data_IF_306225776799
#
_entry.id   IF_306225776799
#
_cell.length_a   1.000
_cell.length_b   1.000
_cell.length_c   1.000
_cell.angle_alpha   90.00
_cell.angle_beta   90.00
_cell.angle_gamma   90.00
#
_symmetry.space_group_name_H-M   'P 1'
#
loop_
_entity.id
_entity.type
_entity.pdbx_description
1 polymer ?
#
# COMPACT_ATOMS: atom_id res chain seq x y z
N UNK A 1 -1.34 8.83 27.10
CA UNK A 1 -1.99 7.67 26.62
C UNK A 1 -1.67 7.85 25.13
N UNK A 2 -1.06 6.75 24.57
CA UNK A 2 -0.81 6.03 23.24
C UNK A 2 -2.32 6.20 22.65
N UNK A 3 -2.94 6.65 21.09
CA UNK A 3 -3.88 6.03 20.74
C UNK A 3 -4.03 4.44 20.58
N UNK A 4 -5.08 4.11 20.77
CA UNK A 4 -4.85 2.64 20.66
C UNK A 4 -5.01 2.39 19.17
N UNK A 5 -3.85 1.55 18.41
CA UNK A 5 -3.44 1.45 16.89
C UNK A 5 -4.41 0.80 16.51
N UNK A 6 -4.70 1.73 15.46
CA UNK A 6 -5.88 2.06 14.52
C UNK A 6 -6.18 0.43 13.78
N UNK A 7 -7.30 -0.07 14.08
CA UNK A 7 -7.70 -1.66 13.33
C UNK A 7 -7.94 -1.28 11.71
N UNK A 8 -7.24 -1.63 10.85
CA UNK A 8 -7.37 -1.24 9.24
C UNK A 8 -8.09 -2.28 8.69
N UNK A 9 -8.75 -3.15 9.95
CA UNK A 9 -9.79 -4.28 8.73
C UNK A 9 -11.12 -4.36 9.11
N UNK A 10 -11.40 -2.61 9.64
CA UNK A 10 -12.88 -2.01 10.12
C UNK A 10 -12.50 -0.71 9.80
N UNK A 11 -11.78 -0.10 9.38
CA UNK A 11 -12.10 1.85 8.83
C UNK A 11 -13.12 1.92 7.92
N UNK A 12 -13.47 2.77 7.87
CA UNK A 12 -14.82 3.11 6.78
C UNK A 12 -13.66 3.90 5.67
N UNK A 13 -14.67 4.47 4.21
CA UNK A 13 -13.87 4.74 3.10
C UNK A 13 -13.80 6.14 3.39
N UNK A 14 -14.29 6.98 4.99
CA UNK A 14 -14.01 8.06 4.86
C UNK A 14 -12.40 8.02 5.63
N UNK A 15 -11.92 7.13 6.61
CA UNK A 15 -10.99 6.86 7.20
C UNK A 15 -9.89 6.36 6.24
N UNK A 16 -10.34 5.45 4.91
CA UNK A 16 -9.16 5.62 3.96
C UNK A 16 -8.73 6.77 3.48
N UNK A 17 -9.53 7.61 3.27
CA UNK A 17 -9.28 8.97 2.18
C UNK A 17 -8.96 9.55 3.39
N UNK A 18 -9.24 9.68 4.50
CA UNK A 18 -8.31 11.02 5.95
C UNK A 18 -6.94 9.96 5.55
N UNK A 19 -6.72 8.74 5.86
CA UNK A 19 -5.32 8.03 5.72
C UNK A 19 -4.43 8.17 4.85
N UNK A 20 -5.07 8.61 3.36
CA UNK A 20 -3.93 8.94 2.18
C UNK A 20 -3.50 9.66 2.07
N UNK A 21 -4.26 10.95 2.70
CA UNK A 21 -3.92 12.69 2.40
C UNK A 21 -2.73 12.55 3.94
N UNK A 22 -3.03 11.70 4.65
CA UNK A 22 -1.96 11.69 6.05
C UNK A 22 -1.09 11.42 5.80
N UNK A 23 -0.87 10.01 5.08
CA UNK A 23 0.62 9.13 4.09
C UNK A 23 1.27 10.23 3.07
N UNK A 24 0.41 10.95 2.57
CA UNK A 24 1.22 12.19 1.68
C UNK A 24 2.21 12.65 2.39
N UNK A 25 1.38 13.96 3.48
CA UNK A 25 1.96 15.07 4.42
C UNK A 25 3.03 14.52 4.66
N UNK A 26 2.87 13.27 5.46
CA UNK A 26 3.90 12.24 6.19
C UNK A 26 5.54 11.75 5.68
N UNK A 27 4.86 11.66 3.98
CA UNK A 27 6.11 11.51 3.46
C UNK A 27 6.17 12.10 2.63
N UNK A 28 5.76 13.61 2.60
CA UNK A 28 6.36 14.71 1.78
C UNK A 28 7.35 15.42 3.31
N UNK A 29 6.73 15.66 4.05
CA UNK A 29 7.38 16.18 5.38
C UNK A 29 8.71 15.28 5.87
N UNK A 30 8.33 13.85 5.94
CA UNK A 30 9.96 13.15 6.16
C UNK A 30 10.88 12.70 5.07
N UNK A 31 10.53 12.67 3.89
CA UNK A 31 11.46 12.58 2.71
C UNK A 31 11.42 13.37 1.75
N UNK A 32 10.89 14.50 1.82
CA UNK A 32 11.12 15.42 0.53
C UNK A 32 12.25 16.20 0.72
N UNK A 33 13.36 16.38 1.88
CA UNK A 33 14.26 17.40 1.91
C UNK A 33 15.30 16.35 2.19
N UNK A 34 15.62 14.83 1.35
CA UNK A 34 16.59 14.12 1.29
C UNK A 34 17.40 14.16 -0.24
N UNK A 35 18.16 14.20 -0.19
CA UNK A 35 19.55 14.33 -1.32
C UNK A 35 19.35 12.77 -1.76
N UNK A 36 20.05 12.58 -2.99
CA UNK A 36 19.95 11.48 -3.84
C UNK A 36 20.89 9.93 -3.25
N UNK A 37 22.06 10.79 -2.07
CA UNK A 37 22.52 9.75 -1.03
C UNK A 37 22.12 9.30 -0.39
N UNK A 38 21.40 10.43 0.36
CA UNK A 38 20.13 9.65 1.89
C UNK A 38 19.27 9.10 1.39
N UNK A 39 18.54 8.77 0.14
CA UNK A 39 17.15 8.36 -0.21
C UNK A 39 17.31 7.11 -0.46
N UNK A 40 18.73 6.81 -1.15
CA UNK A 40 19.57 5.49 -1.67
C UNK A 40 20.21 4.88 -0.91
N UNK A 41 20.89 5.38 0.53
CA UNK A 41 21.25 4.57 1.58
C UNK A 41 20.70 3.52 2.15
N UNK A 42 21.27 2.56 2.18
CA UNK A 42 20.76 1.54 2.57
C UNK A 42 21.74 0.86 3.93
N UNK A 43 21.56 0.10 5.37
CA UNK A 43 22.35 0.33 6.25
C UNK A 43 23.30 -1.28 5.56
N UNK A 44 22.56 -2.35 4.98
CA UNK A 44 23.25 -3.68 4.13
C UNK A 44 22.23 -4.06 2.80
N UNK A 45 22.96 -4.71 2.03
CA UNK A 45 22.60 -5.09 0.88
C UNK A 45 21.22 -5.70 0.85
N UNK A 46 21.05 -6.53 1.63
CA UNK A 46 19.83 -7.31 1.79
C UNK A 46 18.60 -6.15 2.41
N UNK A 47 18.77 -4.93 2.51
CA UNK A 47 18.05 -3.70 3.44
C UNK A 47 17.11 -2.99 2.08
N UNK A 48 16.07 -2.76 2.33
CA UNK A 48 15.67 -1.60 1.27
C UNK A 48 15.67 -0.18 2.01
N UNK A 49 16.32 0.90 0.62
CA UNK A 49 16.57 2.47 1.21
C UNK A 49 14.92 2.87 1.13
N UNK A 50 15.08 4.20 1.50
CA UNK A 50 13.53 4.87 1.72
C UNK A 50 13.05 5.07 -0.27
N UNK A 51 14.00 5.11 -1.03
CA UNK A 51 13.79 5.02 -2.24
C UNK A 51 12.89 3.97 -2.71
N UNK A 52 13.65 2.74 -2.49
CA UNK A 52 13.13 1.35 -2.34
C UNK A 52 11.84 1.08 -1.81
N UNK A 53 11.39 1.33 -0.69
CA UNK A 53 9.86 1.59 -0.13
C UNK A 53 9.18 2.42 -1.37
N UNK A 54 9.35 3.34 -1.24
CA UNK A 54 8.51 4.23 -2.02
C UNK A 54 7.88 3.60 -3.52
N UNK A 55 8.96 3.02 -4.34
CA UNK A 55 8.89 2.06 -5.63
C UNK A 55 8.03 1.22 -4.97
N UNK A 56 8.21 0.41 -4.14
CA UNK A 56 7.70 -1.08 -4.17
C UNK A 56 6.00 -0.15 -4.17
N UNK A 57 6.09 0.58 -3.27
CA UNK A 57 4.36 1.23 -3.21
C UNK A 57 3.95 1.89 -4.17
N UNK A 58 4.04 2.17 -4.97
CA UNK A 58 4.14 3.11 -6.59
C UNK A 58 3.76 2.34 -6.81
N UNK A 59 4.62 0.97 -7.04
CA UNK A 59 3.97 -0.19 -7.83
C UNK A 59 3.03 -1.39 -7.57
N UNK A 60 3.49 -1.54 -6.00
CA UNK A 60 1.80 -2.08 -5.30
C UNK A 60 0.74 -1.61 -5.82
N UNK A 61 0.72 -0.24 -5.42
CA UNK A 61 0.02 0.72 -5.66
C UNK A 61 -1.10 0.78 -6.89
N UNK A 62 -0.50 0.84 -7.81
CA UNK A 62 -0.99 0.83 -9.45
C UNK A 62 -1.49 -0.77 -9.60
N UNK A 63 -1.02 -1.68 -9.17
CA UNK A 63 -1.51 -2.96 -9.61
C UNK A 63 -2.92 -3.06 -8.40
N UNK A 64 -2.81 -2.75 -7.42
CA UNK A 64 -4.46 -3.12 -6.77
C UNK A 64 -5.23 -1.98 -7.31
N UNK A 65 -5.01 -1.05 -7.10
CA UNK A 65 -6.32 0.27 -8.46
C UNK A 65 -6.46 -0.58 -9.53
N UNK A 66 -5.73 -1.31 -10.48
CA UNK A 66 -6.14 -1.97 -11.66
C UNK A 66 -6.88 -3.43 -11.68
N UNK A 67 -6.75 -3.98 -10.81
CA UNK A 67 -7.90 -4.80 -9.82
C UNK A 67 -8.56 -4.72 -9.68
N UNK A 68 -8.72 -3.69 -9.12
CA UNK A 68 -10.03 -3.30 -8.44
C UNK A 68 -11.14 -2.62 -9.15
N UNK A 69 -10.05 -1.31 -10.33
CA UNK A 69 -11.29 -1.04 -11.93
C UNK A 69 -11.64 -1.97 -12.38
N UNK A 70 -10.68 -3.33 -12.35
CA UNK A 70 -11.11 -4.38 -13.15
C UNK A 70 -12.46 -4.86 -12.49
N UNK A 71 -12.86 -5.53 -10.88
CA UNK A 71 -13.41 -6.13 -10.28
C UNK A 71 -15.29 -4.75 -10.30
N UNK A 72 -14.54 -3.86 -10.25
CA UNK A 72 -16.01 -2.82 -10.43
C UNK A 72 -16.46 -2.70 -11.97
N UNK A 73 -16.20 -3.30 -12.89
CA UNK A 73 -16.18 -3.00 -14.47
C UNK A 73 -17.26 -4.33 -14.22
N UNK A 74 -18.53 -4.10 -14.59
CA UNK A 74 -19.64 -4.87 -14.51
C UNK A 74 -19.88 -5.53 -16.52
N UNK A 75 -18.82 -5.24 -17.07
CA UNK A 75 -18.59 -5.96 -18.31
C UNK A 75 -17.78 -7.48 -18.42
N UNK A 76 -17.07 -7.39 -16.99
CA UNK A 76 -16.52 -8.87 -16.93
C UNK A 76 -17.40 -9.87 -15.84
N UNK A 77 -17.93 -10.97 -16.61
CA UNK A 77 -18.73 -11.83 -15.66
C UNK A 77 -17.62 -12.30 -14.78
N UNK A 78 -17.87 -12.61 -13.53
CA UNK A 78 -17.27 -12.97 -12.28
C UNK A 78 -17.03 -14.68 -12.23
N UNK A 79 -15.73 -14.84 -12.01
CA UNK A 79 -15.44 -16.23 -12.41
C UNK A 79 -16.01 -17.22 -11.44
N UNK A 80 -15.83 -18.57 -11.06
CA UNK A 80 -16.74 -19.33 -10.16
C UNK A 80 -15.89 -18.92 -8.74
N UNK A 81 -14.63 -18.76 -9.00
CA UNK A 81 -13.97 -18.37 -7.47
C UNK A 81 -14.47 -17.16 -7.21
N UNK A 82 -14.63 -16.10 -7.55
CA UNK A 82 -15.34 -14.92 -7.16
C UNK A 82 -16.65 -15.01 -6.64
N UNK A 83 -17.20 -16.29 -6.56
CA UNK A 83 -19.01 -16.19 -6.63
C UNK A 83 -19.18 -17.03 -4.92
N UNK A 84 -18.05 -17.70 -4.47
CA UNK A 84 -17.76 -18.01 -3.05
C UNK A 84 -17.87 -16.96 -1.70
N UNK A 85 -18.97 -17.23 -1.25
CA UNK A 85 -19.44 -15.88 -0.64
C UNK A 85 -18.71 -15.75 0.97
N UNK A 86 -17.90 -16.93 1.38
CA UNK A 86 -17.64 -16.91 2.80
C UNK A 86 -15.92 -16.37 2.37
N UNK A 87 -15.04 -17.01 1.84
CA UNK A 87 -13.57 -16.71 1.27
C UNK A 87 -13.14 -15.53 1.03
N UNK A 88 -13.56 -14.02 0.29
CA UNK A 88 -12.94 -12.99 0.53
C UNK A 88 -12.84 -12.51 1.19
N UNK A 89 -13.95 -11.98 2.29
CA UNK A 89 -13.85 -10.92 3.53
C UNK A 89 -13.11 -11.85 4.70
N UNK A 90 -13.31 -12.99 4.84
CA UNK A 90 -11.84 -13.57 5.94
C UNK A 90 -10.49 -13.52 5.45
N UNK A 91 -10.49 -13.83 4.06
CA UNK A 91 -8.90 -13.44 3.17
C UNK A 91 -8.50 -11.94 3.75
N UNK A 92 -9.31 -11.01 2.96
CA UNK A 92 -8.98 -9.86 2.81
C UNK A 92 -8.62 -9.15 4.31
N UNK A 93 -9.14 -9.43 5.36
CA UNK A 93 -9.16 -8.79 6.61
C UNK A 93 -7.87 -10.02 7.46
N UNK A 94 -7.24 -11.17 7.08
CA UNK A 94 -6.42 -11.76 6.78
C UNK A 94 -5.10 -10.85 6.82
N UNK A 95 -4.78 -10.43 5.07
CA UNK A 95 -3.83 -9.73 4.54
C UNK A 95 -4.30 -8.28 5.06
N UNK A 96 -4.95 -7.45 5.18
CA UNK A 96 -4.73 -6.33 6.03
C UNK A 96 -4.16 -6.40 7.08
N UNK A 97 -4.75 -6.97 7.93
CA UNK A 97 -3.89 -7.65 9.50
C UNK A 97 -2.34 -7.60 8.76
N UNK A 98 -1.54 -8.83 8.22
CA UNK A 98 -0.41 -9.42 7.83
C UNK A 98 0.63 -7.97 7.32
N UNK A 99 -0.34 -7.02 7.04
CA UNK A 99 0.16 -6.11 6.25
C UNK A 99 0.17 -4.79 7.10
N UNK A 100 -0.68 -4.68 8.06
CA UNK A 100 -1.08 -3.45 9.04
C UNK A 100 0.55 -3.20 9.84
N UNK A 101 1.64 -1.56 10.38
CA UNK A 101 2.38 -1.30 10.88
C UNK A 101 2.92 -2.33 12.01
N UNK A 102 1.54 -3.15 12.34
CA UNK A 102 2.13 -3.78 13.59
C UNK A 102 2.21 -5.14 13.88
N UNK A 103 2.20 -5.62 12.25
CA UNK A 103 2.30 -6.44 11.83
C UNK A 103 3.83 -7.07 12.29
N UNK A 104 3.69 -8.40 13.23
CA UNK A 104 5.73 -8.97 13.21
C UNK A 104 5.99 -9.87 12.45
N UNK A 105 4.84 -10.32 11.56
CA UNK A 105 5.40 -11.36 10.41
C UNK A 105 6.20 -10.18 9.08
N UNK A 106 7.42 -10.29 8.96
CA UNK A 106 7.77 -9.77 7.55
C UNK A 106 7.96 -10.87 6.46
N UNK A 107 6.92 -10.79 5.36
CA UNK A 107 7.00 -11.34 4.11
C UNK A 107 8.38 -11.02 3.16
N UNK A 108 8.56 -11.86 2.63
CA UNK A 108 9.66 -11.39 1.44
C UNK A 108 8.01 -10.67 0.16
N UNK A 109 8.56 -9.38 -0.33
CA UNK A 109 7.97 -9.19 -1.71
C UNK A 109 7.67 -10.02 -2.66
N UNK A 110 6.71 -10.37 -3.28
CA UNK A 110 6.56 -11.20 -4.47
C UNK A 110 7.24 -10.58 -5.39
N UNK A 111 8.09 -10.83 -6.21
CA UNK A 111 8.91 -10.70 -7.80
C UNK A 111 8.69 -9.54 -8.22
N UNK A 112 7.11 -9.44 -8.44
CA UNK A 112 7.02 -8.04 -9.46
C UNK A 112 6.04 -7.00 -8.76
N UNK A 113 6.91 -6.86 -7.32
CA UNK A 113 6.83 -6.23 -6.18
C UNK A 113 7.94 -5.52 -6.28
N UNK A 114 9.58 -6.41 -6.28
CA UNK A 114 10.58 -5.97 -6.08
C UNK A 114 10.96 -4.83 -6.42
N UNK A 115 11.31 -3.71 -5.51
CA UNK A 115 11.91 -2.56 -6.33
C UNK A 115 13.46 -2.74 -7.18
N UNK A 116 13.68 -1.74 -7.51
CA UNK A 116 14.91 -1.44 -8.53
C UNK A 116 15.79 -1.87 -7.69
N UNK A 117 17.28 -2.35 -8.40
CA UNK A 117 18.71 -2.67 -7.85
C UNK A 117 19.19 -1.43 -7.77
N UNK A 118 19.05 -0.51 -8.60
CA UNK A 118 19.36 0.70 -8.69
C UNK A 118 19.32 1.98 -7.96
N UNK A 119 20.23 2.77 -8.08
CA UNK A 119 19.53 3.83 -7.34
C UNK A 119 18.71 5.01 -7.88
N UNK A 120 17.71 4.98 -7.49
CA UNK A 120 16.28 6.09 -7.60
C UNK A 120 16.50 7.39 -7.43
N UNK A 121 16.01 8.49 -8.26
CA UNK A 121 15.94 9.48 -8.33
C UNK A 121 15.16 10.17 -7.38
N UNK A 122 15.70 11.22 -6.75
CA UNK A 122 14.91 12.14 -5.57
C UNK A 122 13.32 12.34 -5.56
N UNK A 123 12.79 12.55 -7.12
CA UNK A 123 11.64 13.09 -7.37
C UNK A 123 10.76 11.52 -7.17
N UNK A 124 11.13 10.34 -7.15
CA UNK A 124 10.63 9.68 -6.14
C UNK A 124 9.26 9.57 -5.22
N UNK A 125 9.88 10.95 -4.26
CA UNK A 125 8.83 11.22 -3.43
C UNK A 125 7.66 11.78 -3.58
N UNK A 126 8.12 12.88 -4.60
CA UNK A 126 7.09 13.78 -5.57
C UNK A 126 5.70 12.90 -6.09
N UNK A 127 6.52 12.25 -6.69
CA UNK A 127 5.87 10.81 -7.42
C UNK A 127 5.27 9.75 -6.45
N UNK A 128 5.06 9.62 -5.12
CA UNK A 128 4.55 8.78 -4.36
C UNK A 128 3.41 9.97 -3.57
N UNK A 129 3.70 11.06 -3.32
CA UNK A 129 2.49 12.04 -3.09
C UNK A 129 1.41 12.55 -3.85
N UNK A 130 1.98 12.39 -5.55
CA UNK A 130 0.98 12.61 -6.33
C UNK A 130 0.20 11.41 -6.79
N UNK A 131 1.11 9.69 -6.59
CA UNK A 131 -0.50 9.14 -6.77
C UNK A 131 -1.01 9.17 -5.25
N UNK A 132 -1.19 9.72 -4.65
CA UNK A 132 -1.52 9.76 -3.12
C UNK A 132 -3.31 10.67 -3.87
N UNK A 133 -3.01 11.58 -4.22
CA UNK A 133 -4.00 12.05 -4.88
C UNK A 133 -4.61 11.72 -5.87
N UNK A 134 -4.25 10.78 -6.86
CA UNK A 134 -4.80 9.73 -7.85
C UNK A 134 -5.50 8.61 -6.83
N UNK A 135 -5.29 8.29 -5.98
CA UNK A 135 -5.50 7.28 -5.17
C UNK A 135 -6.92 7.62 -4.54
N UNK A 136 -6.97 8.71 -4.23
CA UNK A 136 -8.22 9.82 -3.49
C UNK A 136 -9.11 9.67 -4.70
N UNK A 137 -8.72 10.30 -5.77
CA UNK A 137 -9.52 11.10 -6.92
C UNK A 137 -10.18 9.79 -7.26
N UNK A 138 -9.49 7.92 -7.43
CA UNK A 138 -9.87 6.92 -7.62
C UNK A 138 -11.05 6.21 -6.73
N UNK A 139 -10.79 6.50 -5.42
CA UNK A 139 -11.67 5.99 -3.83
C UNK A 139 -13.12 6.80 -4.19
N UNK A 140 -12.62 8.53 -4.55
CA UNK A 140 -14.31 8.97 -4.46
C UNK A 140 -14.77 9.06 -6.00
N UNK A 141 -14.31 8.43 -6.94
CA UNK A 141 -14.78 7.88 -8.09
C UNK A 141 -15.96 6.71 -7.59
N UNK A 142 -15.13 5.96 -6.92
CA UNK A 142 -15.96 4.89 -6.70
C UNK A 142 -16.75 4.16 -5.56
N UNK A 143 -16.98 5.60 -4.75
CA UNK A 143 -17.56 5.91 -3.55
C UNK A 143 -19.29 4.86 -3.81
N UNK A 144 -19.84 5.71 -4.75
CA UNK A 144 -21.15 5.33 -4.79
C UNK A 144 -21.02 3.81 -5.46
N UNK A 145 -20.19 2.87 -5.59
CA UNK A 145 -20.40 1.54 -6.26
C UNK A 145 -20.28 0.50 -5.08
N UNK A 146 -20.88 -0.48 -4.79
CA UNK A 146 -21.02 -1.71 -4.21
C UNK A 146 -19.10 -2.22 -3.79
N UNK A 147 -18.75 -1.45 -3.22
CA UNK A 147 -16.88 -1.94 -3.17
C UNK A 147 -17.26 -3.19 -1.78
N UNK A 148 -18.17 -3.21 -1.16
CA UNK A 148 -17.97 -4.17 -0.06
C UNK A 148 -18.21 -6.22 -0.79
N UNK A 149 -19.25 -5.76 -1.68
CA UNK A 149 -19.97 -7.20 -2.73
C UNK A 149 -18.90 -7.36 -4.13
N UNK A 150 -18.31 -6.36 -4.62
CA UNK A 150 -17.19 -6.29 -5.42
C UNK A 150 -15.81 -7.29 -4.88
N UNK A 151 -15.78 -8.44 -6.13
CA UNK A 151 -14.82 -9.17 -5.31
C UNK A 151 -13.13 -8.88 -6.46
N UNK A 152 -12.51 -8.24 -5.91
CA UNK A 152 -10.76 -8.47 -7.00
C UNK A 152 -10.13 -9.71 -6.52
N UNK A 153 -9.32 -9.97 -7.02
CA UNK A 153 -8.07 -11.35 -7.42
C UNK A 153 -7.10 -10.02 -6.81
N UNK A 154 -5.99 -10.71 -5.92
CA UNK A 154 -5.10 -10.51 -5.69
C UNK A 154 -4.03 -10.32 -6.76
N UNK A 155 -3.22 -8.87 -7.07
CA UNK A 155 -2.58 -8.87 -8.10
C UNK A 155 -0.96 -9.60 -7.66
N UNK A 156 -0.71 -10.31 -6.71
CA UNK A 156 0.26 -10.70 -6.12
C UNK A 156 0.61 -12.09 -6.03
N UNK A 157 -0.84 -12.89 -5.30
CA UNK A 157 -1.39 -13.96 -5.21
C UNK A 157 -2.81 -14.47 -5.92
N UNK A 158 -2.74 -14.69 -7.24
CA UNK A 158 -3.95 -14.71 -8.07
C UNK A 158 -4.57 -15.63 -8.00
N UNK A 159 -4.65 -16.35 -7.16
CA UNK A 159 -6.03 -17.50 -5.89
C UNK A 159 -6.42 -16.77 -5.17
N UNK A 160 -6.08 -15.94 -4.39
CA UNK A 160 -6.35 -14.90 -3.00
C UNK A 160 -7.19 -13.74 -3.51
N UNK A 161 -8.55 -14.02 -3.07
CA UNK A 161 -9.64 -12.78 -3.51
C UNK A 161 -10.44 -12.37 -2.42
N UNK A 162 -10.68 -10.69 -2.23
CA UNK A 162 -11.23 -10.31 -1.20
C UNK A 162 -12.28 -9.24 -1.96
N UNK A 163 -12.97 -8.11 -1.21
CA UNK A 163 -13.49 -7.39 -1.53
C UNK A 163 -12.84 -6.07 -2.00
N UNK A 164 -13.11 -5.31 -2.84
CA UNK A 164 -12.79 -4.24 -3.35
C UNK A 164 -12.38 -3.14 -1.83
N UNK A 165 -13.69 -3.16 -1.26
CA UNK A 165 -13.24 -2.46 -0.15
C UNK A 165 -12.23 -2.95 0.75
N UNK A 166 -11.91 -4.33 1.00
CA UNK A 166 -10.66 -4.59 1.59
C UNK A 166 -9.13 -4.48 1.10
N UNK A 167 -9.37 -4.21 -0.36
CA UNK A 167 -8.39 -3.95 -1.01
C UNK A 167 -7.58 -2.33 -0.85
N UNK A 168 -8.81 -1.24 -0.48
CA UNK A 168 -8.64 0.18 -0.27
C UNK A 168 -7.78 0.36 0.90
N UNK A 169 -8.62 -0.85 2.36
CA UNK A 169 -8.16 -0.86 3.49
C UNK A 169 -6.48 -1.71 3.48
N UNK A 170 -6.76 -2.41 3.01
CA UNK A 170 -4.41 -3.14 2.13
C UNK A 170 -4.11 -1.90 1.93
N UNK A 171 -4.21 -1.19 0.86
CA UNK A 171 -3.46 -0.20 0.31
C UNK A 171 -3.14 1.03 1.36
N UNK A 172 -3.93 1.24 2.58
CA UNK A 172 -3.33 2.24 3.29
C UNK A 172 -2.48 1.65 4.64
N UNK A 173 -3.25 0.61 5.15
CA UNK A 173 -2.05 -0.46 5.70
C UNK A 173 -0.75 -0.86 5.34
N UNK A 174 -0.47 -1.13 4.52
CA UNK A 174 0.41 -1.21 3.06
C UNK A 174 1.62 0.00 3.34
N UNK A 175 1.08 1.12 2.87
CA UNK A 175 1.51 2.26 2.66
C UNK A 175 2.09 2.90 4.00
N UNK A 176 1.44 2.87 4.84
CA UNK A 176 1.54 2.88 6.43
C UNK A 176 2.82 2.36 7.16
N UNK A 177 2.44 1.02 6.75
CA UNK A 177 3.89 -0.39 7.30
C UNK A 177 5.46 0.39 6.08
N UNK A 178 5.31 0.73 5.27
CA UNK A 178 6.69 0.82 4.37
C UNK A 178 7.34 2.12 4.44
N UNK A 179 6.37 3.49 4.66
CA UNK A 179 6.40 4.64 5.46
C UNK A 179 7.17 4.66 6.35
N UNK A 180 6.63 3.66 7.43
CA UNK A 180 7.21 3.83 8.88
C UNK A 180 8.73 2.90 8.33
N UNK A 181 8.52 1.63 7.70
CA UNK A 181 9.92 0.85 7.15
C UNK A 181 10.95 1.82 6.98
N UNK A 182 10.48 2.88 5.91
CA UNK A 182 11.37 4.20 5.24
C UNK A 182 12.00 4.98 6.34
N UNK A 183 11.16 5.12 7.27
CA UNK A 183 11.39 6.28 8.63
C UNK A 183 12.54 5.50 9.76
N UNK A 184 12.10 3.94 9.47
CA UNK A 184 13.46 3.39 10.48
C UNK A 184 15.18 2.97 10.08
N UNK A 185 14.51 3.68 8.25
CA UNK A 185 16.09 3.50 7.61
C UNK A 185 16.89 4.92 7.93
N UNK A 186 16.21 5.87 8.23
CA UNK A 186 16.85 7.02 8.63
C UNK A 186 17.06 7.62 10.13
N UNK A 187 16.39 6.04 10.65
CA UNK A 187 16.82 6.48 12.30
C UNK A 187 17.99 5.05 12.43
N UNK A 188 18.62 4.82 11.06
CA UNK A 188 19.28 3.77 11.66
C UNK A 188 21.07 4.18 11.78
N UNK A 189 21.85 3.30 12.70
CA UNK A 189 23.14 3.99 12.85
C UNK A 189 24.18 4.11 11.57
N UNK A 190 24.76 4.97 11.23
CA UNK A 190 25.02 5.37 9.73
C UNK A 190 24.64 5.87 8.99
N UNK A 191 23.16 5.90 8.73
CA UNK A 191 22.50 6.75 8.24
C UNK A 191 23.06 8.50 7.65
N UNK A 192 23.38 8.72 6.47
CA UNK A 192 24.23 9.87 6.17
C UNK A 192 23.62 11.47 6.60
N UNK A 193 24.07 11.93 7.46
CA UNK A 193 23.29 13.60 8.03
C UNK A 193 23.60 14.65 7.24
#
# INVERSE_FOLDING_TARGET
MMPDPMDYTTISLVDVRTELDAIAADAGTAFGRLDARQINWKADASRWSVAQCLEHLLTANRQMVEMADQALDATRGRTLWQRLPIWPGLLGRMLVRTQSPNATRRFKAPGKAQPAASALDTAIVGRFVDQQRELIAKLDASATRDLAGAVMASPFLGIVTYSVLDGWRLIVAHERRHVQQAKQVMATPGFPG
#
